data_IF_259048793236
#
_entry.id   IF_259048793236
#
_cell.length_a   1.000
_cell.length_b   1.000
_cell.length_c   1.000
_cell.angle_alpha   90.00
_cell.angle_beta   90.00
_cell.angle_gamma   90.00
#
_symmetry.space_group_name_H-M   'P 1'
#
loop_
_entity.id
_entity.type
_entity.pdbx_description
1 polymer ?
#
# COMPACT_ATOMS: atom_id res chain seq x y z
N UNK A 1 9.00 9.32 -17.01
CA UNK A 1 7.66 9.49 -16.52
C UNK A 1 7.26 8.93 -15.31
N UNK A 2 7.76 7.90 -14.18
CA UNK A 2 7.60 7.55 -13.40
C UNK A 2 7.56 8.05 -12.50
N UNK A 3 8.60 9.28 -12.14
CA UNK A 3 8.53 10.19 -10.88
C UNK A 3 7.31 10.89 -11.26
N UNK A 4 7.03 11.39 -11.91
CA UNK A 4 5.81 12.60 -11.98
C UNK A 4 4.99 11.82 -11.36
N UNK A 5 4.38 10.36 -12.44
CA UNK A 5 3.48 9.98 -11.51
C UNK A 5 3.32 9.60 -10.26
N UNK A 6 4.33 9.49 -9.87
CA UNK A 6 4.86 9.25 -7.84
C UNK A 6 4.39 10.59 -7.41
N UNK A 7 4.69 11.73 -7.41
CA UNK A 7 4.09 12.72 -7.21
C UNK A 7 2.41 12.28 -7.04
N UNK A 8 2.12 12.94 -8.58
CA UNK A 8 0.56 12.75 -8.95
C UNK A 8 -0.30 12.23 -7.70
N UNK A 9 0.09 10.54 -7.92
CA UNK A 9 -0.47 9.62 -6.95
C UNK A 9 -0.30 10.23 -5.33
N UNK A 10 0.50 10.56 -5.14
CA UNK A 10 0.86 10.80 -3.88
C UNK A 10 -0.12 12.33 -3.33
N UNK A 11 0.09 13.07 -4.04
CA UNK A 11 -0.59 14.37 -3.96
C UNK A 11 -2.03 13.98 -4.13
N UNK A 12 -2.59 13.44 -5.51
CA UNK A 12 -4.22 13.02 -5.54
C UNK A 12 -4.66 12.39 -3.81
N UNK A 13 -3.91 10.93 -2.94
CA UNK A 13 -4.25 10.40 -2.25
C UNK A 13 -4.67 12.09 -1.05
N UNK A 14 -3.40 12.89 -1.11
CA UNK A 14 -3.43 13.38 0.23
C UNK A 14 -4.66 14.50 -0.20
N UNK A 15 -5.06 15.39 -0.73
CA UNK A 15 -6.25 16.05 -1.89
C UNK A 15 -6.94 14.98 -1.42
N UNK A 16 -7.15 13.67 -2.06
CA UNK A 16 -8.35 13.39 -1.29
C UNK A 16 -8.72 13.35 0.02
N UNK A 17 -7.53 12.74 0.41
CA UNK A 17 -7.89 12.68 2.01
C UNK A 17 -8.25 13.86 2.70
N UNK A 18 -7.82 14.90 2.40
CA UNK A 18 -8.22 16.38 3.06
C UNK A 18 -9.83 16.67 2.81
N UNK A 19 -10.05 16.66 1.27
CA UNK A 19 -11.30 16.90 0.60
C UNK A 19 -12.11 16.29 1.19
N UNK A 20 -12.08 14.77 1.61
CA UNK A 20 -13.10 13.65 2.55
C UNK A 20 -13.15 14.21 4.08
N UNK A 21 -12.32 14.85 4.72
CA UNK A 21 -12.06 15.25 5.95
C UNK A 21 -13.33 16.72 6.03
N UNK A 22 -12.93 17.39 5.11
CA UNK A 22 -13.61 18.93 5.01
C UNK A 22 -14.96 18.59 4.61
N UNK A 23 -15.69 17.20 3.62
CA UNK A 23 -16.44 17.31 3.03
C UNK A 23 -18.04 16.64 4.54
N UNK A 24 -17.33 15.77 4.60
CA UNK A 24 -17.78 14.74 6.30
C UNK A 24 -18.10 15.89 6.86
N UNK A 25 -16.88 16.80 7.41
CA UNK A 25 -17.72 17.79 8.49
C UNK A 25 -18.56 18.52 8.30
N UNK A 26 -18.89 18.90 7.31
CA UNK A 26 -19.85 19.72 6.55
C UNK A 26 -20.98 18.99 6.26
N UNK A 27 -21.02 17.42 6.68
CA UNK A 27 -22.43 16.69 6.24
C UNK A 27 -22.83 16.63 4.99
N UNK A 28 -21.57 17.22 3.87
CA UNK A 28 -22.21 16.71 2.21
C UNK A 28 -21.21 15.83 1.77
N UNK A 29 -20.82 15.34 2.35
CA UNK A 29 -20.13 13.38 1.80
C UNK A 29 -20.55 12.71 2.63
N UNK A 30 -20.35 11.04 2.45
CA UNK A 30 -20.28 9.96 3.62
C UNK A 30 -18.06 9.76 3.66
N UNK A 31 -18.03 9.27 4.95
CA UNK A 31 -17.00 9.13 5.48
C UNK A 31 -16.00 8.32 3.97
N UNK A 32 -14.86 8.31 3.48
CA UNK A 32 -14.23 7.80 2.30
C UNK A 32 -14.85 7.67 1.02
N UNK A 33 -16.11 8.50 0.37
CA UNK A 33 -16.39 9.20 -0.74
C UNK A 33 -15.13 9.52 -1.66
N UNK A 34 -14.08 10.24 -1.62
CA UNK A 34 -13.27 11.03 -2.04
C UNK A 34 -12.11 10.47 -2.31
N UNK A 35 -12.18 9.49 -1.06
CA UNK A 35 -10.81 8.31 -1.23
C UNK A 35 -11.43 7.29 -2.30
N UNK A 36 -12.59 6.79 -2.29
CA UNK A 36 -12.96 5.69 -3.36
C UNK A 36 -12.53 6.19 -4.75
N UNK A 37 -12.69 7.40 -5.11
CA UNK A 37 -12.46 8.03 -6.46
C UNK A 37 -10.95 8.10 -6.82
N UNK A 38 -10.28 8.74 -5.65
CA UNK A 38 -8.98 8.81 -5.99
C UNK A 38 -8.33 6.85 -5.93
N UNK A 39 -8.83 6.42 -5.50
CA UNK A 39 -8.61 4.97 -5.55
C UNK A 39 -9.16 4.52 -7.21
N UNK A 40 -10.32 4.75 -7.40
CA UNK A 40 -10.71 3.95 -8.99
C UNK A 40 -9.74 4.87 -9.81
N UNK A 41 -8.91 6.34 -9.89
CA UNK A 41 -8.30 6.66 -10.95
C UNK A 41 -6.59 6.51 -10.43
N UNK A 42 -5.89 6.04 -9.22
CA UNK A 42 -4.84 5.32 -8.72
C UNK A 42 -4.67 3.47 -9.62
N UNK A 43 -5.91 2.94 -9.03
CA UNK A 43 -6.51 1.78 -10.18
C UNK A 43 -6.08 2.05 -11.56
N UNK A 44 -6.62 2.82 -12.15
CA UNK A 44 -6.16 3.12 -13.63
C UNK A 44 -5.00 3.29 -13.93
N UNK A 45 -3.80 4.19 -13.47
CA UNK A 45 -2.31 3.82 -13.13
C UNK A 45 -1.76 2.44 -13.02
N UNK A 46 -2.71 2.09 -12.02
CA UNK A 46 -1.83 0.70 -11.75
C UNK A 46 -2.14 -0.28 -13.01
N UNK A 47 -3.50 -0.37 -13.22
CA UNK A 47 -3.59 -0.86 -14.65
C UNK A 47 -2.32 -0.90 -15.81
N UNK A 48 -2.13 0.49 -16.37
CA UNK A 48 -1.48 0.62 -17.19
C UNK A 48 0.02 0.05 -17.14
N UNK A 49 0.56 0.20 -15.88
CA UNK A 49 1.95 -0.24 -15.14
C UNK A 49 1.73 -1.58 -15.18
N UNK A 50 0.34 -2.08 -15.16
CA UNK A 50 0.78 -3.98 -15.26
C UNK A 50 0.31 -4.51 -16.40
N UNK A 51 -0.26 -3.58 -17.43
CA UNK A 51 -0.47 -4.60 -18.95
C UNK A 51 1.00 -4.12 -19.44
N UNK A 52 1.73 -3.54 -19.03
CA UNK A 52 3.15 -3.12 -20.03
C UNK A 52 4.30 -4.51 -19.90
N UNK A 53 4.45 -4.83 -21.38
CA UNK A 53 4.59 -6.46 -21.57
C UNK A 53 5.62 -6.35 -22.39
N UNK A 54 5.89 -5.13 -23.51
CA UNK A 54 6.37 -4.84 -24.45
C UNK A 54 7.69 -4.25 -24.25
N UNK A 55 7.76 -3.56 -23.20
CA UNK A 55 8.93 -2.77 -22.75
C UNK A 55 10.17 -4.02 -22.35
N UNK A 56 11.44 -3.23 -22.40
CA UNK A 56 12.65 -4.16 -21.47
C UNK A 56 12.55 -3.69 -20.29
N UNK A 57 13.15 -4.70 -18.75
CA UNK A 57 12.74 -4.42 -17.96
C UNK A 57 13.45 -3.00 -17.32
N UNK A 58 14.30 -2.29 -17.64
CA UNK A 58 14.88 -1.45 -17.40
C UNK A 58 13.62 -0.12 -17.40
N UNK A 59 13.35 -0.21 -18.79
CA UNK A 59 12.36 1.14 -19.06
C UNK A 59 10.73 0.73 -18.56
N UNK A 60 10.50 -0.61 -18.08
CA UNK A 60 9.12 -1.20 -17.94
C UNK A 60 8.50 -0.15 -16.86
N UNK A 61 6.92 0.12 -17.36
CA UNK A 61 6.44 0.89 -16.20
C UNK A 61 6.35 -0.26 -14.96
N UNK A 62 6.19 -1.44 -15.10
CA UNK A 62 6.44 -1.91 -13.78
C UNK A 62 6.81 -1.99 -12.59
N UNK A 63 8.17 -0.96 -12.79
CA UNK A 63 8.68 -0.39 -11.43
C UNK A 63 7.57 0.78 -10.64
N UNK A 64 6.52 1.12 -11.56
CA UNK A 64 5.92 2.01 -11.12
C UNK A 64 4.26 1.28 -10.11
N UNK A 65 4.22 -0.30 -10.23
CA UNK A 65 3.48 -1.07 -9.63
C UNK A 65 3.38 -0.77 -7.93
N UNK A 66 4.46 -1.31 -7.44
CA UNK A 66 4.57 -1.37 -6.07
C UNK A 66 4.43 0.54 -5.13
N UNK A 67 4.84 1.27 -5.77
CA UNK A 67 4.47 2.48 -5.47
C UNK A 67 3.28 2.80 -5.26
N UNK A 68 2.39 2.73 -6.85
CA UNK A 68 0.75 2.80 -6.40
C UNK A 68 0.00 1.82 -5.91
N UNK A 69 0.48 0.01 -5.45
CA UNK A 69 0.02 -0.08 -4.58
C UNK A 69 -0.15 -0.05 -3.13
N UNK A 70 1.08 1.08 -2.42
CA UNK A 70 1.16 1.27 -1.58
C UNK A 70 0.34 2.66 -0.93
N UNK A 71 0.00 3.28 -2.29
CA UNK A 71 -0.80 4.29 -1.94
C UNK A 71 -2.59 3.97 -1.84
N UNK A 72 -2.55 2.81 -2.44
CA UNK A 72 -3.82 1.86 -2.51
C UNK A 72 -4.37 1.24 -1.52
N UNK A 73 -3.53 0.75 -0.47
CA UNK A 73 -3.58 0.35 0.78
C UNK A 73 -3.15 1.43 1.74
N UNK A 74 -2.80 2.54 1.35
CA UNK A 74 -3.15 3.70 2.29
C UNK A 74 -4.83 3.97 2.21
N UNK A 75 -5.16 3.78 1.28
CA UNK A 75 -6.85 3.90 1.44
C UNK A 75 -7.57 3.21 1.38
N UNK A 76 -7.25 1.86 1.38
CA UNK A 76 -8.47 0.63 1.63
C UNK A 76 -8.09 0.65 2.79
N UNK A 77 -6.74 0.31 3.53
CA UNK A 77 -6.95 0.31 5.10
C UNK A 77 -7.75 1.27 5.63
N UNK A 78 -7.64 2.66 5.30
CA UNK A 78 -8.56 3.85 5.72
C UNK A 78 -10.01 3.50 5.88
N UNK A 79 -10.29 3.26 4.72
CA UNK A 79 -12.02 2.79 4.05
C UNK A 79 -12.26 1.92 4.34
N UNK A 80 -11.70 0.76 5.03
CA UNK A 80 -12.03 -0.39 5.59
C UNK A 80 -12.63 -1.09 4.55
N UNK A 81 -12.02 -1.39 3.28
CA UNK A 81 -12.07 -2.35 1.89
C UNK A 81 -10.99 -3.20 1.85
N UNK A 82 -10.55 -3.71 2.61
CA UNK A 82 -9.41 -4.92 3.12
C UNK A 82 -9.61 -6.02 1.63
N UNK A 83 -10.93 -6.35 1.39
CA UNK A 83 -11.04 -7.19 0.48
C UNK A 83 -10.08 -6.95 -0.93
N UNK A 84 -10.68 -5.48 -1.35
CA UNK A 84 -9.79 -4.44 -2.65
C UNK A 84 -8.08 -4.94 -2.36
N UNK A 85 -7.78 -5.34 -1.55
CA UNK A 85 -6.22 -5.97 -1.52
C UNK A 85 -5.34 -6.92 -1.89
N UNK A 86 -6.46 -8.23 -2.04
CA UNK A 86 -5.61 -8.91 -2.66
C UNK A 86 -5.27 -9.39 -3.96
N UNK A 87 -6.24 -8.51 -5.11
CA UNK A 87 -5.59 -8.84 -6.31
C UNK A 87 -4.46 -8.01 -6.37
N UNK A 88 -4.13 -6.51 -5.91
CA UNK A 88 -2.68 -6.14 -6.03
C UNK A 88 -1.60 -6.98 -5.44
N UNK A 89 -1.74 -7.13 -3.88
CA UNK A 89 -0.77 -8.35 -3.35
C UNK A 89 -0.57 -9.35 -4.55
N UNK A 90 -1.42 -10.26 -5.07
CA UNK A 90 -1.02 -11.59 -6.23
C UNK A 90 -0.38 -10.85 -7.37
N UNK A 91 -0.67 -9.71 -7.99
CA UNK A 91 0.16 -8.97 -9.35
C UNK A 91 1.04 -8.50 -8.77
N UNK A 92 1.52 -8.18 -7.53
CA UNK A 92 3.21 -8.14 -6.79
C UNK A 92 3.90 -8.96 -6.81
N UNK A 93 3.24 -10.55 -6.03
CA UNK A 93 3.79 -11.30 -5.56
C UNK A 93 4.20 -12.26 -6.97
N UNK A 94 3.26 -11.81 -8.11
CA UNK A 94 3.87 -12.63 -9.55
C UNK A 94 4.53 -11.87 -10.35
N UNK A 95 5.49 -10.74 -9.78
CA UNK A 95 6.02 -9.99 -10.31
C UNK A 95 7.32 -9.85 -10.42
N UNK A 96 7.73 -10.18 -11.69
CA UNK A 96 9.72 -10.44 -11.39
C UNK A 96 10.11 -9.56 -10.62
N UNK A 97 9.84 -7.83 -10.36
CA UNK A 97 10.45 -7.13 -9.50
C UNK A 97 10.64 -6.97 -8.45
N UNK A 98 9.30 -8.21 -7.83
CA UNK A 98 8.74 -8.03 -5.85
C UNK A 98 10.30 -8.07 -5.34
N UNK A 99 11.80 -8.55 -5.72
CA UNK A 99 12.36 -8.11 -4.56
C UNK A 99 13.72 -6.88 -5.36
N UNK A 100 13.51 -6.43 -6.68
CA UNK A 100 14.10 -5.38 -6.77
C UNK A 100 13.49 -3.90 -6.54
N UNK A 101 12.56 -3.65 -6.08
CA UNK A 101 11.94 -2.45 -5.89
C UNK A 101 12.27 -1.93 -4.51
N UNK A 102 12.47 -0.78 -4.20
CA UNK A 102 13.33 -0.03 -3.00
C UNK A 102 13.08 -0.80 -1.80
N UNK A 103 13.76 -0.90 -0.55
CA UNK A 103 13.76 -0.98 0.60
C UNK A 103 12.61 -0.58 1.39
N UNK A 104 12.26 0.91 1.05
CA UNK A 104 11.76 1.45 1.60
C UNK A 104 9.93 1.36 1.10
N UNK A 105 9.67 0.89 0.39
CA UNK A 105 8.45 0.50 -0.68
C UNK A 105 7.83 -1.36 -0.34
N UNK A 106 9.26 -1.93 0.24
CA UNK A 106 9.11 -3.60 0.26
C UNK A 106 8.88 -3.51 1.85
N UNK A 107 9.17 -2.58 2.68
CA UNK A 107 8.94 -2.01 4.21
C UNK A 107 7.40 -2.00 4.27
N UNK A 108 7.11 -0.68 3.46
CA UNK A 108 5.44 -0.09 3.26
C UNK A 108 4.84 -1.41 3.18
N UNK A 109 4.65 -2.06 2.29
CA UNK A 109 4.30 -3.20 1.43
C UNK A 109 4.10 -4.29 2.35
N UNK A 110 5.05 -4.97 2.62
CA UNK A 110 4.89 -5.62 4.19
C UNK A 110 3.97 -5.32 5.54
N UNK A 111 4.15 -4.14 5.61
CA UNK A 111 3.34 -3.95 6.65
C UNK A 111 1.80 -4.15 6.42
N UNK A 112 1.67 -3.69 4.79
CA UNK A 112 -0.23 -3.77 5.46
C UNK A 112 -0.40 -5.21 4.81
N UNK A 113 0.52 -5.71 4.32
CA UNK A 113 0.28 -7.27 3.86
C UNK A 113 -0.04 -7.91 5.48
N UNK A 114 0.99 -7.40 6.04
CA UNK A 114 1.02 -8.63 7.23
C UNK A 114 -0.16 -8.07 7.69
N UNK A 115 -0.70 -6.86 8.16
CA UNK A 115 -2.08 -6.47 9.00
C UNK A 115 -2.99 -7.41 8.38
N UNK A 116 -3.19 -7.22 7.10
CA UNK A 116 -4.46 -7.99 6.17
C UNK A 116 -4.27 -9.08 6.41
N UNK A 117 -3.17 -9.74 6.56
CA UNK A 117 -3.15 -11.35 7.26
C UNK A 117 -3.74 -11.74 8.69
N UNK A 118 -3.30 -10.77 9.56
CA UNK A 118 -3.71 -10.36 11.01
C UNK A 118 -5.44 -10.28 10.68
N UNK A 119 -6.20 -9.96 9.72
CA UNK A 119 -7.35 -9.78 9.60
C UNK A 119 -8.26 -11.21 9.34
N UNK A 120 -7.08 -11.70 8.30
CA UNK A 120 -7.58 -13.05 8.39
C UNK A 120 -7.01 -14.00 8.43
N UNK A 121 -6.65 -14.13 9.86
CA UNK A 121 -6.57 -14.76 11.37
C UNK A 121 -5.08 -15.65 11.18
N UNK A 122 -4.58 -15.36 9.58
CA UNK A 122 -3.32 -15.94 9.76
C UNK A 122 -2.19 -15.22 10.22
N UNK A 123 -1.99 -16.11 11.11
CA UNK A 123 -0.83 -15.03 12.24
C UNK A 123 0.82 -15.23 12.15
N UNK A 124 0.69 -16.91 11.25
CA UNK A 124 1.94 -16.79 10.67
C UNK A 124 3.05 -15.96 9.41
N UNK A 125 1.84 -15.92 8.80
CA UNK A 125 1.95 -15.37 7.79
C UNK A 125 2.37 -13.43 8.22
N UNK A 126 1.31 -13.02 8.95
CA UNK A 126 1.05 -11.47 9.61
C UNK A 126 2.58 -11.36 10.56
N UNK A 127 3.31 -12.72 10.81
CA UNK A 127 4.61 -12.54 11.83
C UNK A 127 5.56 -12.36 10.91
N UNK A 128 5.75 -13.38 9.77
CA UNK A 128 7.08 -13.21 8.39
C UNK A 128 6.65 -12.11 8.06
N UNK A 129 5.70 -11.39 8.13
CA UNK A 129 5.18 -9.95 7.00
C UNK A 129 5.98 -8.78 7.78
N UNK A 130 5.64 -8.74 9.33
CA UNK A 130 5.56 -7.54 9.95
C UNK A 130 6.97 -7.60 10.59
N UNK A 131 7.87 -8.74 10.74
CA UNK A 131 9.29 -9.10 11.22
C UNK A 131 9.89 -8.52 10.22
N UNK A 132 9.83 -8.67 8.88
CA UNK A 132 10.23 -8.07 7.90
C UNK A 132 10.52 -7.02 7.74
N UNK A 133 9.43 -6.52 7.80
CA UNK A 133 8.59 -4.59 7.62
C UNK A 133 9.42 -4.00 8.54
N UNK A 134 9.80 -4.85 10.17
CA UNK A 134 10.40 -4.12 11.28
C UNK A 134 12.10 -4.39 11.08
N UNK A 135 12.26 -5.17 10.80
CA UNK A 135 13.87 -5.52 10.49
C UNK A 135 14.40 -4.43 9.25
N UNK A 136 13.84 -4.52 8.36
CA UNK A 136 14.79 -3.61 7.10
C UNK A 136 13.90 -2.14 7.08
N UNK A 137 12.99 -1.83 8.46
CA UNK A 137 12.72 -0.31 8.77
C UNK A 137 13.63 0.70 9.14
N UNK A 138 14.01 1.53 8.35
CA UNK A 138 15.33 2.72 8.47
C UNK A 138 15.21 2.95 10.40
N UNK A 139 16.45 2.88 10.69
CA UNK A 139 16.44 2.88 12.36
C UNK A 139 16.28 4.21 12.46
N UNK A 140 15.98 5.53 11.94
CA UNK A 140 15.73 6.96 12.19
C UNK A 140 14.04 7.08 12.22
N UNK A 141 14.03 5.98 11.30
CA UNK A 141 11.90 5.66 11.13
C UNK A 141 11.31 5.63 12.11
N UNK A 142 11.46 6.38 13.91
CA UNK A 142 11.15 5.65 14.68
C UNK A 142 9.15 5.73 14.40
N UNK A 143 8.90 6.65 14.32
CA UNK A 143 7.15 6.74 14.23
C UNK A 143 6.58 5.16 13.67
N UNK A 144 7.30 5.26 12.08
CA UNK A 144 6.86 3.60 11.47
C UNK A 144 7.25 2.36 11.97
N UNK A 145 8.46 2.05 12.78
CA UNK A 145 9.03 1.31 13.78
C UNK A 145 7.68 1.19 14.73
N UNK A 146 7.29 2.19 15.27
CA UNK A 146 6.54 2.29 16.31
C UNK A 146 4.85 1.80 16.08
N UNK A 147 5.24 2.30 14.31
CA UNK A 147 3.42 1.16 13.89
C UNK A 147 3.68 0.40 13.53
N UNK A 148 4.74 -0.39 12.94
CA UNK A 148 5.37 -1.61 13.05
C UNK A 148 4.83 -2.64 14.31
N UNK A 149 5.29 -2.14 15.32
CA UNK A 149 5.48 -2.94 16.22
C UNK A 149 4.02 -3.40 17.21
N UNK A 150 3.30 -1.87 17.01
CA UNK A 150 1.99 -2.42 17.60
C UNK A 150 1.12 -3.19 17.13
N UNK A 151 1.17 -4.10 15.69
CA UNK A 151 1.28 -5.33 15.19
C UNK A 151 1.75 -6.36 15.02
N UNK A 152 3.05 -6.38 15.08
CA UNK A 152 4.21 -7.51 15.04
C UNK A 152 3.92 -8.07 16.67
N UNK A 153 3.68 -7.33 18.10
CA UNK A 153 3.41 -7.29 19.42
C UNK A 153 2.71 -8.45 19.63
N UNK A 154 1.15 -8.18 19.39
CA UNK A 154 0.20 -9.21 19.67
C UNK A 154 0.30 -10.66 18.91
N UNK A 155 0.64 -10.17 17.54
CA UNK A 155 1.14 -11.46 16.64
C UNK A 155 2.12 -12.70 17.19
N UNK A 156 3.35 -11.97 17.41
CA UNK A 156 4.03 -12.93 18.42
C UNK A 156 3.88 -13.46 20.20
N UNK A 157 2.80 -12.84 20.63
CA UNK A 157 2.06 -12.82 22.10
C UNK A 157 0.85 -14.25 21.52
N UNK A 158 0.59 -13.88 20.31
CA UNK A 158 -0.37 -15.06 20.04
C UNK A 158 -0.08 -16.56 19.82
N UNK A 159 1.18 -16.80 18.77
CA UNK A 159 2.19 -18.11 18.53
C UNK A 159 2.66 -18.00 19.73
#
# INVERSE_FOLDING_TARGET
>A
ALPIMYSVALDLRIFANNADQQLVKKGKSKVGDMLEKAAELLMGCFRVCASDTRAGIEDSKKWGMLFLVNQLFKIYFKINKLHLCKPLIRAIDSSNLKDEYSMAQRVTYKYYVGRKAMFDSDFKQAEEYLSFAFEHCHRSSQKNKRMILIYLLPVKMLL
#
